data_IF_574733032271
#
_entry.id   IF_574733032271
#
_cell.length_a   1.000
_cell.length_b   1.000
_cell.length_c   1.000
_cell.angle_alpha   90.00
_cell.angle_beta   90.00
_cell.angle_gamma   90.00
#
_symmetry.space_group_name_H-M   'P 1'
#
loop_
_entity.id
_entity.type
_entity.pdbx_description
1 polymer ?
#
# COMPACT_ATOMS: atom_id res chain seq x y z
N UNK A 1 1.78 7.38 13.98
CA UNK A 1 2.08 7.13 12.73
C UNK A 1 0.83 4.93 13.32
N UNK A 2 0.72 4.69 14.09
CA UNK A 2 0.18 3.28 14.86
C UNK A 2 -1.37 3.74 14.74
N UNK A 3 -1.72 4.98 15.18
CA UNK A 3 -3.48 4.94 14.60
C UNK A 3 -3.53 5.30 13.20
N UNK A 4 -2.94 5.88 12.57
CA UNK A 4 -3.45 5.62 11.04
C UNK A 4 -2.83 4.50 10.38
N UNK A 5 -2.29 3.51 10.81
CA UNK A 5 -1.66 2.13 10.20
C UNK A 5 -2.83 1.45 10.30
N UNK A 6 -3.51 1.33 11.77
CA UNK A 6 -4.45 0.52 12.36
C UNK A 6 -5.83 1.46 11.15
N UNK A 7 -6.03 2.49 11.39
CA UNK A 7 -6.96 2.80 10.69
C UNK A 7 -7.01 2.30 9.14
N UNK A 8 -6.05 2.37 8.73
CA UNK A 8 -5.78 1.64 7.18
C UNK A 8 -5.92 0.30 7.47
N UNK A 9 -5.33 -0.44 8.09
CA UNK A 9 -5.88 -1.87 8.05
C UNK A 9 -6.90 -2.24 8.46
N UNK A 10 -7.52 -1.63 9.11
CA UNK A 10 -9.16 -1.98 9.63
C UNK A 10 -10.33 -1.78 8.13
N UNK A 11 -9.61 -1.19 7.38
CA UNK A 11 -10.99 -1.20 6.43
C UNK A 11 -11.22 -1.79 6.09
N UNK A 12 -12.19 -2.39 4.94
CA UNK A 12 -13.01 -3.86 4.52
C UNK A 12 -11.99 -3.21 2.86
N UNK A 13 -11.37 -4.79 2.67
CA UNK A 13 -11.11 -4.84 1.59
C UNK A 13 -11.48 -4.65 0.18
N UNK A 14 -12.96 -4.45 0.19
CA UNK A 14 -13.49 -3.65 -0.96
C UNK A 14 -12.87 -2.22 -0.80
N UNK A 15 -12.89 -1.49 -0.05
CA UNK A 15 -12.32 -0.13 -0.09
C UNK A 15 -10.53 0.14 -0.39
N UNK A 16 -10.09 -1.03 0.18
CA UNK A 16 -8.42 -1.10 0.04
C UNK A 16 -8.36 -1.60 -1.69
N UNK A 17 -9.42 -2.14 -1.89
CA UNK A 17 -9.41 -2.50 -3.63
C UNK A 17 -10.18 -1.36 -4.42
N UNK A 18 -10.70 0.07 -3.77
CA UNK A 18 -11.02 0.68 -4.83
C UNK A 18 -9.37 1.43 -4.50
N UNK A 19 -8.96 1.92 -3.46
CA UNK A 19 -7.90 2.90 -3.73
C UNK A 19 -6.53 2.29 -3.97
N UNK A 20 -6.53 1.02 -4.20
CA UNK A 20 -5.48 0.51 -5.85
C UNK A 20 -5.79 0.02 -6.80
N UNK A 21 -6.97 1.10 -7.02
CA UNK A 21 -7.17 1.78 -8.66
C UNK A 21 -6.28 2.18 -9.24
N UNK A 22 -6.08 2.73 -10.14
CA UNK A 22 -4.87 3.54 -11.36
C UNK A 22 -4.83 5.03 -10.56
N UNK A 23 -4.04 5.70 -10.89
CA UNK A 23 -3.95 7.01 -10.12
C UNK A 23 -4.40 7.30 -8.55
N UNK A 24 -4.83 6.19 -7.98
CA UNK A 24 -5.06 6.23 -6.32
C UNK A 24 -3.93 5.73 -5.74
N UNK A 25 -3.32 4.40 -6.37
CA UNK A 25 -2.88 3.24 -5.33
C UNK A 25 -1.40 4.13 -5.22
N UNK A 26 -0.85 4.28 -6.09
CA UNK A 26 0.22 5.21 -5.86
C UNK A 26 0.46 6.25 -4.95
N UNK A 27 -0.60 6.59 -4.49
CA UNK A 27 -0.28 7.85 -3.40
C UNK A 27 -0.97 6.87 -2.17
N UNK A 28 -1.62 6.60 -2.23
CA UNK A 28 -2.35 5.29 -1.17
C UNK A 28 -1.67 4.71 -0.38
N UNK A 29 -1.06 3.85 -1.22
CA UNK A 29 -0.39 2.42 -1.13
C UNK A 29 1.01 3.08 -0.82
N UNK A 30 1.53 3.38 -1.43
CA UNK A 30 3.10 4.46 -1.26
C UNK A 30 3.45 5.03 -0.38
N UNK A 31 2.29 6.15 0.14
CA UNK A 31 2.40 6.49 1.90
C UNK A 31 2.02 5.59 2.43
N UNK A 32 1.03 4.86 2.53
CA UNK A 32 0.90 3.78 3.65
C UNK A 32 2.31 2.76 3.50
N UNK A 33 2.31 2.48 3.03
CA UNK A 33 3.91 1.35 2.71
C UNK A 33 5.21 2.17 3.68
N UNK A 34 5.17 3.30 2.88
CA UNK A 34 6.66 4.16 3.47
C UNK A 34 6.00 4.45 5.22
N UNK A 35 4.98 5.15 5.49
CA UNK A 35 4.41 5.24 7.46
C UNK A 35 4.75 3.68 7.72
N UNK A 36 4.31 2.45 7.59
CA UNK A 36 4.57 1.45 8.02
C UNK A 36 5.86 0.97 7.76
N UNK A 37 6.73 1.04 7.24
CA UNK A 37 7.99 0.86 7.30
C UNK A 37 8.97 2.05 8.26
N UNK A 38 8.58 3.36 8.34
CA UNK A 38 8.74 4.24 9.16
C UNK A 38 8.29 3.99 10.79
N UNK A 39 7.74 2.70 11.21
CA UNK A 39 6.85 2.04 12.01
C UNK A 39 7.40 1.14 12.96
N UNK A 40 7.99 0.24 12.04
CA UNK A 40 8.47 -0.98 11.59
C UNK A 40 10.16 -0.54 12.12
N UNK A 41 10.58 0.46 11.70
CA UNK A 41 12.11 0.54 11.54
C UNK A 41 12.76 -0.44 10.38
N UNK A 42 11.63 -0.23 8.93
CA UNK A 42 12.21 -1.51 8.10
C UNK A 42 12.28 -0.47 6.96
N UNK A 43 13.91 -0.49 6.64
CA UNK A 43 13.90 0.27 5.21
C UNK A 43 13.62 -0.02 3.99
N UNK A 44 14.11 -1.51 3.96
CA UNK A 44 12.61 -2.12 2.81
C UNK A 44 11.76 -1.82 2.45
N UNK A 45 11.01 -1.91 3.29
CA UNK A 45 9.89 -1.56 3.33
C UNK A 45 9.23 0.10 3.02
N UNK A 46 10.31 0.64 3.39
CA UNK A 46 10.63 2.37 2.93
C UNK A 46 10.34 2.40 1.49
N UNK A 47 11.95 1.91 0.98
CA UNK A 47 12.12 1.62 -0.38
C UNK A 47 11.24 1.66 -1.14
N UNK A 48 10.47 0.53 -0.86
CA UNK A 48 9.19 -0.34 -1.66
C UNK A 48 8.39 1.04 -1.72
N UNK A 49 8.20 1.80 -0.81
CA UNK A 49 6.82 2.33 -0.90
C UNK A 49 7.29 3.55 -1.97
N UNK A 50 8.84 4.00 -1.82
CA UNK A 50 9.31 5.08 -2.54
C UNK A 50 9.19 4.76 -4.27
N UNK A 51 9.29 3.55 -4.39
CA UNK A 51 9.05 2.91 -5.51
C UNK A 51 7.96 3.17 -5.80
N UNK A 52 6.79 2.75 -5.03
CA UNK A 52 5.31 2.68 -5.04
C UNK A 52 4.73 4.36 -5.54
N UNK A 53 5.11 5.02 -5.10
CA UNK A 53 5.26 6.46 -5.43
C UNK A 53 5.43 6.84 -7.06
N UNK A 54 6.76 6.20 -7.17
CA UNK A 54 7.02 7.02 -8.39
C UNK A 54 6.52 5.99 -9.91
N UNK A 55 6.84 4.71 -9.26
CA UNK A 55 6.58 3.93 -10.36
C UNK A 55 4.94 3.19 -10.52
N UNK A 56 4.31 2.99 -9.40
CA UNK A 56 3.02 2.84 -9.08
C UNK A 56 2.25 2.98 -10.21
N UNK A 57 1.83 4.12 -10.38
CA UNK A 57 0.94 4.38 -11.65
C UNK A 57 1.35 4.01 -12.75
N UNK A 58 2.50 3.15 -13.11
CA UNK A 58 2.34 2.60 -14.18
C UNK A 58 1.56 1.10 -14.45
N UNK A 59 2.19 0.48 -14.07
CA UNK A 59 1.97 -0.74 -13.48
C UNK A 59 1.73 -1.51 -12.22
N UNK A 60 2.43 -0.90 -11.31
CA UNK A 60 3.06 -1.95 -9.90
C UNK A 60 1.02 -1.78 -9.12
N UNK A 61 -0.08 -1.11 -9.93
CA UNK A 61 -1.68 -1.17 -9.21
C UNK A 61 -1.91 -2.52 -9.58
N UNK A 62 -1.24 -2.79 -10.99
CA UNK A 62 -2.18 -4.16 -10.83
C UNK A 62 -1.45 -5.54 -9.83
N UNK A 63 -0.51 -5.24 -9.10
CA UNK A 63 -0.19 -6.26 -8.27
C UNK A 63 -0.74 -6.00 -6.78
N UNK A 64 -0.75 -4.44 -6.87
CA UNK A 64 -1.95 -4.41 -5.39
C UNK A 64 -3.35 -5.36 -5.52
N UNK A 65 -3.98 -4.85 -6.64
CA UNK A 65 -5.79 -5.29 -6.82
C UNK A 65 -5.44 -7.16 -6.55
N UNK A 66 -4.33 -7.84 -7.16
CA UNK A 66 -3.95 -9.01 -7.11
C UNK A 66 -3.91 -9.55 -5.70
N UNK A 67 -2.81 -8.73 -5.27
CA UNK A 67 -3.32 -9.00 -4.05
C UNK A 67 -4.04 -8.59 -2.65
N UNK A 68 -4.43 -7.97 -2.96
CA UNK A 68 -5.78 -7.38 -2.14
C UNK A 68 -7.00 -8.17 -2.33
N UNK A 69 -7.05 -8.55 -3.43
CA UNK A 69 -8.10 -9.84 -4.01
C UNK A 69 -7.51 -11.36 -3.06
N UNK A 70 -6.69 -11.97 -3.44
CA UNK A 70 -6.02 -12.73 -2.75
C UNK A 70 -6.15 -12.87 -1.16
N UNK A 71 -5.04 -12.03 -0.84
CA UNK A 71 -5.09 -11.84 0.63
C UNK A 71 -5.27 -10.76 1.88
N UNK A 72 -6.73 -10.29 0.87
CA UNK A 72 -7.62 -8.77 1.58
C UNK A 72 -6.86 -7.68 2.12
N UNK A 73 -5.35 -7.37 2.02
CA UNK A 73 -4.62 -6.74 1.75
C UNK A 73 -3.35 -6.77 0.84
N UNK A 74 -2.62 -5.66 0.85
CA UNK A 74 -2.00 -5.06 -0.25
C UNK A 74 -0.43 -5.90 0.11
N UNK A 75 -0.36 -6.85 0.09
CA UNK A 75 0.68 -7.49 0.30
C UNK A 75 2.50 -7.30 0.15
N UNK A 76 2.66 -6.66 -0.71
CA UNK A 76 4.15 -6.86 -1.64
C UNK A 76 4.95 -6.43 -0.96
N UNK A 77 4.89 -5.45 0.22
CA UNK A 77 5.68 -5.08 1.23
C UNK A 77 4.54 -4.59 1.99
N UNK A 78 3.39 -5.18 2.43
CA UNK A 78 2.59 -4.57 4.03
C UNK A 78 3.10 -5.07 5.21
#
# INVERSE_FOLDING_TARGET
MKGFIKAVDDLPWIIKLILALPGLDSLCWGIYRIVKGLDKNDLVQIVVGIIWLLAGWAVLWIVDIITIIVYKRPTVFA
#
